data_IF_896415407656
#
_entry.id   IF_896415407656
#
_cell.length_a   1.000
_cell.length_b   1.000
_cell.length_c   1.000
_cell.angle_alpha   90.00
_cell.angle_beta   90.00
_cell.angle_gamma   90.00
#
_symmetry.space_group_name_H-M   'P 1'
#
loop_
_entity.id
_entity.type
_entity.pdbx_description
1 polymer ?
#
# COMPACT_ATOMS: atom_id res chain seq x y z
N UNK A 1 -20.89 -16.13 -17.60
CA UNK A 1 -21.61 -14.81 -17.41
C UNK A 1 -20.27 -13.92 -17.11
N UNK A 2 -18.82 -14.22 -15.83
CA UNK A 2 -18.15 -13.43 -16.22
C UNK A 2 -17.08 -12.89 -17.51
N UNK A 3 -17.12 -14.07 -18.15
CA UNK A 3 -16.42 -14.14 -19.37
C UNK A 3 -16.50 -13.27 -20.27
N UNK A 4 -18.24 -12.58 -20.68
CA UNK A 4 -18.98 -11.84 -21.60
C UNK A 4 -18.63 -10.25 -20.84
N UNK A 5 -18.22 -10.18 -19.54
CA UNK A 5 -18.06 -9.09 -18.85
C UNK A 5 -16.69 -8.17 -18.94
N UNK A 6 -15.53 -9.41 -18.85
CA UNK A 6 -14.36 -9.30 -19.37
C UNK A 6 -13.81 -8.61 -20.86
N UNK A 7 -14.98 -9.99 -21.98
CA UNK A 7 -14.96 -9.19 -23.49
C UNK A 7 -15.23 -7.31 -23.51
N UNK A 8 -16.59 -6.74 -22.71
CA UNK A 8 -17.25 -5.61 -22.88
C UNK A 8 -16.38 -4.56 -22.72
N UNK A 9 -15.00 -4.91 -21.30
CA UNK A 9 -14.38 -4.17 -21.05
C UNK A 9 -12.83 -3.79 -21.36
N UNK A 10 -12.97 -4.65 -22.31
CA UNK A 10 -11.32 -4.63 -23.11
C UNK A 10 -10.18 -5.68 -22.84
N UNK A 11 -10.47 -5.87 -21.68
CA UNK A 11 -10.04 -7.08 -20.88
C UNK A 11 -9.41 -8.19 -21.45
N UNK A 12 -9.25 -8.37 -23.04
CA UNK A 12 -8.40 -9.31 -23.17
C UNK A 12 -7.04 -9.45 -22.78
N UNK A 13 -6.61 -10.30 -22.16
CA UNK A 13 -5.36 -10.95 -21.29
C UNK A 13 -5.01 -11.29 -22.81
N UNK A 14 -3.86 -11.24 -23.47
CA UNK A 14 -3.30 -11.29 -24.09
C UNK A 14 -2.74 -13.11 -23.59
N UNK A 15 -3.16 -14.02 -24.23
CA UNK A 15 -2.47 -15.61 -23.45
C UNK A 15 -1.49 -15.90 -24.20
N UNK A 16 0.10 -15.37 -23.50
CA UNK A 16 1.70 -15.52 -23.90
C UNK A 16 1.22 -17.27 -23.73
N UNK A 17 1.35 -18.09 -24.88
CA UNK A 17 1.10 -19.47 -24.83
C UNK A 17 2.73 -19.43 -24.89
N UNK A 18 3.20 -20.25 -23.54
CA UNK A 18 4.51 -20.44 -23.43
C UNK A 18 5.16 -21.53 -24.66
N UNK A 19 5.53 -21.42 -25.48
CA UNK A 19 5.84 -22.10 -26.62
C UNK A 19 7.09 -23.25 -26.36
N UNK A 20 7.94 -22.22 -25.53
CA UNK A 20 8.84 -23.55 -25.19
C UNK A 20 10.11 -22.91 -23.65
N UNK A 21 10.51 -23.73 -23.50
CA UNK A 21 11.43 -23.51 -22.12
C UNK A 21 12.96 -24.14 -22.30
N UNK A 22 13.87 -23.99 -21.61
CA UNK A 22 15.35 -24.17 -21.54
C UNK A 22 15.41 -24.27 -20.67
N UNK A 23 15.88 -25.65 -20.54
CA UNK A 23 16.72 -26.58 -19.62
C UNK A 23 18.33 -27.78 -20.08
N UNK A 24 18.88 -27.39 -18.97
CA UNK A 24 20.61 -27.95 -19.19
C UNK A 24 20.96 -27.42 -20.94
N UNK A 25 20.88 -26.17 -20.90
CA UNK A 25 21.39 -25.84 -22.62
C UNK A 25 20.18 -26.35 -23.31
N UNK A 26 19.54 -27.03 -23.07
CA UNK A 26 18.09 -27.40 -24.42
C UNK A 26 16.96 -26.79 -24.35
N UNK A 27 16.49 -26.67 -25.61
CA UNK A 27 15.36 -25.83 -25.91
C UNK A 27 14.10 -27.01 -26.17
N UNK A 28 13.33 -27.34 -25.15
CA UNK A 28 12.23 -28.15 -25.35
C UNK A 28 10.87 -27.25 -25.79
N UNK A 29 9.95 -27.92 -26.64
CA UNK A 29 8.83 -27.30 -27.45
C UNK A 29 7.80 -27.69 -26.91
N UNK A 30 7.79 -29.17 -26.88
CA UNK A 30 6.33 -29.90 -26.21
C UNK A 30 6.28 -30.08 -24.98
N UNK A 31 4.79 -29.58 -25.05
CA UNK A 31 3.88 -29.26 -24.24
C UNK A 31 3.98 -30.16 -22.77
N UNK A 32 4.56 -31.49 -22.71
CA UNK A 32 4.56 -32.69 -22.34
C UNK A 32 5.91 -32.63 -21.65
N UNK A 33 6.86 -32.06 -22.60
CA UNK A 33 8.45 -31.89 -21.55
C UNK A 33 8.22 -30.49 -21.06
N UNK A 34 7.97 -29.11 -21.45
CA UNK A 34 7.28 -28.23 -20.42
C UNK A 34 6.74 -28.61 -19.16
N UNK A 35 5.85 -29.30 -18.85
CA UNK A 35 5.02 -29.56 -17.97
C UNK A 35 6.38 -30.57 -16.57
N UNK A 36 6.65 -31.48 -17.66
CA UNK A 36 7.71 -32.26 -16.74
C UNK A 36 9.19 -31.02 -16.19
N UNK A 37 8.97 -30.45 -17.29
CA UNK A 37 9.97 -29.66 -16.86
C UNK A 37 10.09 -28.65 -15.86
N UNK A 38 8.91 -28.06 -15.46
CA UNK A 38 8.25 -27.45 -14.62
C UNK A 38 8.05 -28.28 -13.11
N UNK A 39 7.72 -29.12 -13.19
CA UNK A 39 7.26 -29.88 -12.35
C UNK A 39 8.85 -30.61 -11.56
N UNK A 40 9.35 -31.15 -12.38
CA UNK A 40 10.89 -31.33 -12.26
C UNK A 40 12.01 -30.36 -11.65
N UNK A 41 11.28 -28.98 -11.80
CA UNK A 41 12.13 -27.63 -11.42
C UNK A 41 11.37 -27.18 -9.76
N UNK A 42 10.08 -27.52 -9.39
CA UNK A 42 9.34 -26.96 -8.57
C UNK A 42 9.59 -27.99 -7.57
N UNK A 43 9.60 -29.58 -7.85
CA UNK A 43 9.87 -30.41 -6.77
C UNK A 43 11.11 -30.18 -6.46
N UNK A 44 12.35 -30.43 -6.69
CA UNK A 44 13.45 -30.21 -6.54
C UNK A 44 14.14 -28.87 -5.61
N UNK A 45 13.33 -27.37 -6.34
CA UNK A 45 14.31 -26.30 -5.66
C UNK A 45 14.06 -25.93 -4.16
N UNK A 46 13.20 -26.63 -3.53
CA UNK A 46 13.19 -26.21 -2.38
C UNK A 46 14.38 -26.92 -1.63
N UNK A 47 14.27 -27.97 -1.81
CA UNK A 47 15.57 -28.81 -1.34
C UNK A 47 16.74 -28.87 -2.11
N UNK A 48 17.31 -28.32 -3.38
CA UNK A 48 18.32 -27.93 -3.33
C UNK A 48 18.68 -26.54 -3.12
N UNK A 49 17.79 -25.03 -2.59
CA UNK A 49 17.88 -24.08 -2.40
C UNK A 49 18.74 -24.29 -0.55
N UNK A 50 17.29 -25.53 0.05
CA UNK A 50 17.68 -25.15 2.08
C UNK A 50 19.13 -26.05 1.78
N UNK A 51 19.74 -26.61 1.03
CA UNK A 51 21.39 -27.17 0.99
C UNK A 51 22.45 -26.25 0.67
N UNK A 52 21.49 -24.95 -0.15
CA UNK A 52 22.79 -24.18 -0.59
C UNK A 52 22.71 -22.67 0.51
N UNK A 53 21.78 -22.94 2.05
CA UNK A 53 22.57 -22.30 2.78
C UNK A 53 22.80 -22.69 3.82
N UNK A 54 24.40 -22.09 4.26
CA UNK A 54 25.25 -22.84 4.68
C UNK A 54 24.66 -22.32 6.63
N UNK A 55 24.79 -23.76 7.37
CA UNK A 55 24.83 -24.24 8.56
C UNK A 55 24.72 -22.65 9.44
N UNK A 56 24.00 -22.30 10.07
CA UNK A 56 24.25 -21.27 10.81
C UNK A 56 23.89 -21.84 12.39
N UNK A 57 25.16 -21.59 13.23
CA UNK A 57 24.65 -22.22 14.72
C UNK A 57 24.20 -20.69 15.52
N UNK A 58 23.58 -19.37 14.35
CA UNK A 58 23.20 -18.82 15.29
C UNK A 58 21.25 -18.76 15.28
N UNK A 59 21.00 -18.84 16.50
CA UNK A 59 19.49 -18.81 16.55
C UNK A 59 18.67 -17.63 15.99
N UNK A 60 17.23 -17.85 15.70
CA UNK A 60 16.30 -16.61 14.99
C UNK A 60 16.34 -15.29 15.91
N UNK A 61 16.62 -15.46 17.18
CA UNK A 61 16.49 -14.41 18.06
C UNK A 61 17.98 -13.72 17.89
N UNK A 62 18.93 -13.96 17.21
CA UNK A 62 20.28 -12.82 17.13
C UNK A 62 19.75 -12.12 16.10
N UNK A 63 18.95 -12.59 15.46
CA UNK A 63 18.48 -11.96 13.77
C UNK A 63 17.12 -10.72 14.45
N UNK A 64 16.63 -10.82 15.39
CA UNK A 64 15.65 -9.65 15.95
C UNK A 64 16.24 -9.08 16.52
N UNK A 65 16.31 -7.69 15.78
CA UNK A 65 16.99 -6.31 15.86
C UNK A 65 16.26 -6.27 17.78
N UNK A 66 16.84 -6.24 18.95
CA UNK A 66 16.42 -5.81 19.81
C UNK A 66 15.45 -4.49 19.92
N UNK A 67 14.33 -5.05 19.75
CA UNK A 67 12.84 -4.42 19.34
C UNK A 67 13.43 -3.20 20.80
N UNK A 68 13.24 -1.38 20.18
CA UNK A 68 12.67 -0.46 20.59
C UNK A 68 11.28 -0.86 20.33
N UNK A 69 10.75 -1.07 21.11
CA UNK A 69 9.03 -0.85 21.22
C UNK A 69 8.55 0.10 20.67
N UNK A 70 8.24 0.31 19.37
CA UNK A 70 7.10 1.39 19.15
C UNK A 70 5.85 1.04 19.26
N UNK A 71 5.21 0.93 20.62
CA UNK A 71 4.23 -0.06 20.68
C UNK A 71 3.16 1.06 19.76
N UNK A 72 2.29 0.47 18.99
CA UNK A 72 1.48 1.11 18.62
C UNK A 72 0.17 1.14 19.29
N UNK A 73 -0.16 1.44 20.69
CA UNK A 73 -1.30 1.53 21.69
C UNK A 73 -2.09 2.40 21.46
N UNK A 74 -3.16 1.60 21.58
CA UNK A 74 -4.47 2.32 21.04
C UNK A 74 -5.07 3.37 22.51
N UNK A 75 -4.69 4.70 22.33
CA UNK A 75 -5.31 5.36 24.16
C UNK A 75 -6.78 5.66 23.45
N UNK A 76 -7.66 5.23 24.32
CA UNK A 76 -9.20 5.34 24.70
C UNK A 76 -9.14 6.84 23.99
N UNK A 77 -9.78 7.12 22.75
CA UNK A 77 -10.29 8.36 22.45
C UNK A 77 -11.30 9.21 23.60
N UNK A 78 -10.84 10.22 24.32
CA UNK A 78 -11.98 11.02 24.61
C UNK A 78 -12.94 12.22 23.88
N UNK A 79 -13.95 12.33 24.07
CA UNK A 79 -14.54 13.39 23.15
C UNK A 79 -14.23 14.67 22.94
N UNK A 80 -13.03 15.02 23.14
CA UNK A 80 -12.24 16.51 22.64
C UNK A 80 -11.29 15.74 22.10
N UNK A 81 -10.91 14.48 21.67
CA UNK A 81 -9.77 13.93 21.08
C UNK A 81 -10.16 13.53 19.80
N UNK A 82 -11.55 13.82 19.49
CA UNK A 82 -12.06 13.13 18.18
C UNK A 82 -11.48 14.38 17.15
N UNK A 83 -10.34 14.66 17.15
CA UNK A 83 -9.86 15.79 16.61
C UNK A 83 -8.88 15.20 14.87
N UNK A 84 -8.63 13.70 15.10
CA UNK A 84 -7.65 12.97 14.28
C UNK A 84 -8.29 11.85 14.15
N UNK A 85 -8.73 11.43 12.95
CA UNK A 85 -9.31 9.42 13.14
C UNK A 85 -8.04 8.94 12.08
N UNK A 86 -7.61 7.61 12.29
CA UNK A 86 -7.08 6.99 11.88
C UNK A 86 -7.84 5.83 11.81
N UNK A 87 -8.22 5.34 10.26
CA UNK A 87 -8.66 4.18 10.44
C UNK A 87 -8.11 3.29 9.31
N UNK A 88 -7.95 1.80 9.15
CA UNK A 88 -7.05 0.25 9.08
C UNK A 88 -8.15 -0.53 8.70
N UNK A 89 -7.59 -1.01 7.38
CA UNK A 89 -8.37 -2.17 7.01
C UNK A 89 -7.42 -2.87 6.23
N UNK A 90 -7.33 -4.18 6.22
CA UNK A 90 -6.01 -4.59 5.94
C UNK A 90 -5.05 -3.79 5.35
N UNK A 91 -4.31 -3.75 4.28
CA UNK A 91 -3.50 -2.82 3.67
C UNK A 91 -3.90 -1.39 3.25
N UNK A 92 -5.53 -1.33 3.42
CA UNK A 92 -5.88 0.38 3.23
C UNK A 92 -5.98 0.85 4.64
N UNK A 93 -5.09 2.49 4.49
CA UNK A 93 -4.98 3.54 5.31
C UNK A 93 -5.95 4.62 5.12
N UNK A 94 -7.00 5.11 6.33
CA UNK A 94 -7.31 6.15 5.99
C UNK A 94 -7.17 7.11 7.24
N UNK A 95 -6.62 8.36 6.99
CA UNK A 95 -5.94 9.17 8.54
C UNK A 95 -7.15 10.79 7.70
N UNK A 96 -7.60 10.97 8.95
CA UNK A 96 -9.03 12.17 8.72
C UNK A 96 -8.69 12.95 9.94
N UNK A 97 -8.46 14.51 9.53
CA UNK A 97 -8.13 15.61 11.01
C UNK A 97 -9.23 16.56 10.12
N UNK A 98 -9.44 16.75 11.36
CA UNK A 98 -10.86 18.47 11.19
C UNK A 98 -10.94 19.48 11.59
N UNK A 99 -10.33 20.19 11.21
CA UNK A 99 -9.91 22.08 11.68
C UNK A 99 -10.83 22.86 11.52
N UNK A 100 -10.78 24.21 11.86
CA UNK A 100 -11.22 25.31 11.57
C UNK A 100 -11.22 26.00 10.34
N UNK A 101 -10.09 26.01 9.44
CA UNK A 101 -9.62 26.73 8.82
C UNK A 101 -8.41 26.09 8.06
N UNK A 102 -7.99 26.13 6.74
CA UNK A 102 -6.94 25.77 5.73
C UNK A 102 -5.34 25.37 6.35
N UNK A 103 -5.01 26.40 6.75
CA UNK A 103 -3.61 26.58 7.60
C UNK A 103 -3.85 25.26 8.88
N UNK A 104 -5.05 25.43 9.63
CA UNK A 104 -4.73 24.54 10.59
C UNK A 104 -4.76 22.99 10.56
N UNK A 105 -5.72 22.82 9.17
CA UNK A 105 -6.13 21.25 8.28
C UNK A 105 -4.95 20.67 8.15
N UNK A 106 -3.52 21.86 7.10
CA UNK A 106 -2.48 21.89 6.90
C UNK A 106 -1.39 21.30 7.69
N UNK A 107 -1.26 22.35 9.16
CA UNK A 107 -0.35 21.91 10.11
C UNK A 107 -0.56 20.44 10.59
N UNK A 108 -1.73 20.43 11.04
CA UNK A 108 -2.27 19.02 11.66
C UNK A 108 -2.18 17.85 10.79
N UNK A 109 -2.30 18.42 9.89
CA UNK A 109 -2.40 16.84 8.98
C UNK A 109 -1.02 16.48 8.68
N UNK A 110 -0.11 17.23 8.22
CA UNK A 110 1.49 16.77 8.11
C UNK A 110 2.12 16.57 9.93
N UNK A 111 1.58 17.16 10.59
CA UNK A 111 1.89 16.94 11.77
C UNK A 111 2.16 15.46 12.25
N UNK A 112 0.61 14.93 11.89
CA UNK A 112 0.12 13.28 11.74
C UNK A 112 0.81 12.33 10.94
N UNK A 113 0.99 13.20 9.66
CA UNK A 113 1.59 12.31 8.68
C UNK A 113 3.14 11.88 8.68
N UNK A 114 3.60 13.17 9.67
CA UNK A 114 5.36 13.20 9.68
C UNK A 114 5.28 12.03 10.97
N UNK A 115 4.56 12.08 11.90
CA UNK A 115 4.14 10.91 13.13
C UNK A 115 4.08 9.42 12.41
N UNK A 116 3.38 9.32 11.58
CA UNK A 116 3.11 7.87 10.52
C UNK A 116 3.95 7.62 10.09
N UNK A 117 4.82 8.41 9.45
CA UNK A 117 6.20 8.22 8.96
C UNK A 117 7.24 7.85 9.35
N UNK A 118 7.72 8.39 10.49
CA UNK A 118 8.16 8.03 11.50
C UNK A 118 8.14 6.68 12.06
N UNK A 119 6.97 6.42 12.17
CA UNK A 119 6.43 5.15 12.73
C UNK A 119 6.69 3.90 11.64
N UNK A 120 6.11 4.51 10.37
CA UNK A 120 6.73 3.49 9.28
C UNK A 120 7.85 2.71 9.23
N UNK A 121 8.73 3.73 9.10
CA UNK A 121 9.93 3.72 8.60
C UNK A 121 11.13 2.88 10.16
N UNK A 122 10.67 3.00 11.00
CA UNK A 122 11.06 2.60 12.62
C UNK A 122 10.41 1.18 12.29
N UNK A 123 9.75 1.16 11.88
CA UNK A 123 8.62 -0.94 11.68
C UNK A 123 9.34 -1.24 10.17
N UNK A 124 9.93 -0.77 9.20
CA UNK A 124 10.83 -1.13 8.06
C UNK A 124 9.52 -1.10 7.30
N UNK A 125 8.23 -0.17 7.14
CA UNK A 125 7.29 -0.65 6.06
C UNK A 125 7.49 0.85 5.29
N UNK A 126 6.96 0.59 3.85
CA UNK A 126 7.07 1.86 3.40
C UNK A 126 6.04 2.32 2.72
N UNK A 127 5.44 3.74 2.59
CA UNK A 127 4.26 4.13 1.85
C UNK A 127 4.19 3.99 0.66
N UNK A 128 3.25 4.11 -0.08
CA UNK A 128 3.22 4.64 -1.49
C UNK A 128 2.47 5.97 -1.78
N UNK A 129 3.26 6.77 -1.64
CA UNK A 129 3.06 7.94 -2.28
C UNK A 129 2.04 8.36 -3.78
N UNK A 130 2.76 7.54 -4.38
CA UNK A 130 2.00 7.38 -5.58
C UNK A 130 0.37 7.49 -5.68
N UNK A 131 0.56 5.90 -4.42
CA UNK A 131 -1.13 5.83 -4.37
C UNK A 131 -1.74 6.69 -3.27
N UNK A 132 -0.91 7.34 -2.15
CA UNK A 132 -1.55 8.27 -1.33
C UNK A 132 -2.24 9.54 -1.65
N UNK A 133 -3.33 9.67 -1.22
CA UNK A 133 -4.28 10.48 -2.26
C UNK A 133 -5.34 11.14 -1.09
N UNK A 134 -5.21 12.81 -0.94
CA UNK A 134 -5.98 13.85 -0.21
C UNK A 134 -7.53 14.15 -0.26
N UNK A 135 -8.52 14.40 0.05
CA UNK A 135 -9.35 15.01 0.27
C UNK A 135 -9.93 15.99 0.94
N UNK A 136 -10.53 16.89 0.58
CA UNK A 136 -10.74 18.29 1.64
C UNK A 136 -12.58 17.74 1.65
N UNK A 137 -13.23 17.54 2.79
CA UNK A 137 -14.69 17.42 2.98
C UNK A 137 -15.19 18.48 3.88
N UNK A 138 -16.61 19.21 3.70
CA UNK A 138 -16.96 20.41 4.07
C UNK A 138 -18.31 20.69 3.31
N UNK A 139 -18.79 21.69 4.30
CA UNK A 139 -20.14 22.70 3.58
C UNK A 139 -19.17 23.50 2.40
N UNK A 140 -20.62 23.50 0.89
CA UNK A 140 -19.77 24.17 -0.12
C UNK A 140 -19.17 25.55 0.16
N UNK A 141 -19.89 26.17 0.94
CA UNK A 141 -19.04 27.57 1.90
C UNK A 141 -17.70 27.67 2.13
N UNK A 142 -17.62 26.31 3.25
CA UNK A 142 -16.19 26.51 3.69
C UNK A 142 -15.64 25.79 2.35
N UNK A 143 -15.52 25.47 1.72
CA UNK A 143 -14.66 24.45 0.15
C UNK A 143 -14.43 25.84 -0.14
N UNK A 144 -15.33 26.70 -0.56
CA UNK A 144 -15.20 27.50 -1.51
C UNK A 144 -13.99 28.86 -1.13
N UNK A 145 -14.09 29.01 0.43
CA UNK A 145 -13.22 29.74 1.22
C UNK A 145 -12.00 29.08 0.91
N UNK A 146 -11.87 27.73 1.41
CA UNK A 146 -10.58 27.39 1.03
C UNK A 146 -9.46 27.27 -0.08
N UNK A 147 -10.57 27.50 -1.20
CA UNK A 147 -10.20 27.34 -2.26
C UNK A 147 -9.28 28.69 -3.19
N UNK A 148 -9.71 30.09 -1.99
CA UNK A 148 -9.21 31.66 -2.29
C UNK A 148 -8.07 31.57 -1.63
N UNK A 149 -7.99 30.49 -0.25
CA UNK A 149 -7.16 30.96 0.71
C UNK A 149 -6.05 30.07 1.05
N UNK A 150 -4.83 30.00 -0.11
CA UNK A 150 -3.63 28.63 -0.39
C UNK A 150 -4.30 27.50 -0.61
N UNK A 151 -3.64 26.82 -1.56
CA UNK A 151 -3.10 25.75 -1.92
C UNK A 151 -2.55 24.96 -1.30
N UNK A 152 -3.14 24.40 0.19
CA UNK A 152 -3.45 23.14 1.24
C UNK A 152 -2.37 22.19 0.44
N UNK A 153 -1.13 22.20 1.14
CA UNK A 153 0.24 21.37 0.72
C UNK A 153 0.17 20.31 1.83
N UNK A 154 0.08 19.29 1.25
CA UNK A 154 -0.16 17.53 2.27
C UNK A 154 1.05 16.63 1.83
N UNK A 155 2.39 16.62 2.68
CA UNK A 155 3.38 15.76 2.56
C UNK A 155 3.58 14.54 3.32
N UNK A 156 3.75 13.70 2.63
CA UNK A 156 4.71 12.83 3.69
C UNK A 156 6.10 12.51 3.23
N UNK A 157 7.21 12.78 4.86
CA UNK A 157 8.74 12.93 4.31
C UNK A 157 9.21 14.01 3.13
N UNK A 158 9.87 13.55 2.27
CA UNK A 158 10.00 14.61 1.23
C UNK A 158 9.28 14.80 -0.08
N UNK A 159 7.92 13.89 -0.41
CA UNK A 159 7.04 13.32 -1.22
C UNK A 159 5.81 14.25 -0.91
N UNK A 160 5.15 15.10 -1.83
CA UNK A 160 4.25 15.82 -2.14
C UNK A 160 2.54 14.99 -2.08
N UNK A 161 2.03 14.81 -1.53
CA UNK A 161 0.48 13.83 -1.66
C UNK A 161 -0.33 14.81 -2.74
N UNK A 162 -0.93 14.23 -3.75
CA UNK A 162 -1.60 14.37 -4.58
C UNK A 162 -3.33 14.86 -4.06
N UNK A 163 -4.07 15.99 -4.55
CA UNK A 163 -5.45 16.50 -3.92
C UNK A 163 -6.18 15.68 -4.78
N UNK A 164 -7.25 15.04 -4.27
CA UNK A 164 -8.02 14.79 -5.61
C UNK A 164 -9.63 15.24 -5.08
N UNK A 165 -10.78 15.29 -5.90
CA UNK A 165 -11.88 15.60 -5.62
C UNK A 165 -12.88 14.47 -5.34
N UNK A 166 -12.43 13.60 -6.18
CA UNK A 166 -13.31 12.09 -6.42
C UNK A 166 -12.18 10.88 -5.62
N UNK A 167 -12.56 10.32 -4.97
CA UNK A 167 -11.94 8.79 -4.57
C UNK A 167 -12.90 7.60 -4.30
N UNK A 168 -12.60 6.60 -4.58
CA UNK A 168 -12.93 4.97 -3.85
C UNK A 168 -13.05 4.73 -2.91
N UNK A 169 -13.28 4.34 -1.97
CA UNK A 169 -13.04 3.66 -0.28
C UNK A 169 -13.99 2.37 0.24
N UNK A 170 -13.27 1.21 0.28
CA UNK A 170 -14.08 0.41 0.54
C UNK A 170 -15.52 0.35 -0.55
N UNK A 171 -15.24 0.04 -1.54
CA UNK A 171 -16.68 0.26 -3.01
C UNK A 171 -17.41 1.36 -2.76
N UNK A 172 -17.19 2.22 -2.21
CA UNK A 172 -18.03 3.56 -1.69
C UNK A 172 -17.33 4.76 -2.90
N UNK A 173 -17.93 4.71 -3.70
CA UNK A 173 -17.19 6.71 -4.52
C UNK A 173 -17.86 7.53 -3.18
N UNK A 174 -17.08 8.59 -2.76
CA UNK A 174 -17.16 9.77 -2.43
C UNK A 174 -16.56 10.80 -2.64
N UNK A 175 -17.05 11.81 -3.17
CA UNK A 175 -17.17 12.94 -3.61
C UNK A 175 -16.69 14.50 -3.04
N UNK A 176 -16.43 15.53 -3.69
CA UNK A 176 -16.72 16.56 -2.73
C UNK A 176 -17.53 17.45 -2.95
N UNK A 177 -18.42 17.06 -3.92
CA UNK A 177 -19.73 17.73 -4.15
C UNK A 177 -21.31 17.87 -3.92
#
# INVERSE_FOLDING_TARGET
>A
MWRNINQLIGKTSKTTNVTSVKSNDQIFTNNHHIAETFNDYFSKIGTEFSNRIPPSNKGFEEYLERSVSPVFEFKSVSNDEVETVLTMYADDTNLSVTGESASDIEVRLNTELENVHEWLTANKLTINTEKTEYMIIGSYKRISNIQKEDEIKIRIGDNEIKRVKTTKSLGIVIDEE
#
